data_IF_075554066894
#
_entry.id   IF_075554066894
#
_cell.length_a   1.000
_cell.length_b   1.000
_cell.length_c   1.000
_cell.angle_alpha   90.00
_cell.angle_beta   90.00
_cell.angle_gamma   90.00
#
_symmetry.space_group_name_H-M   'P 1'
#
loop_
_entity.id
_entity.type
_entity.pdbx_description
1 polymer ?
#
# COMPACT_ATOMS: atom_id res chain seq x y z
N UNK A 1 -11.77 -3.70 14.63
CA UNK A 1 -11.17 -2.38 13.95
C UNK A 1 -9.42 -3.69 13.42
N UNK A 2 -9.76 -3.60 11.70
CA UNK A 2 -8.93 -4.98 11.56
C UNK A 2 -7.37 -3.64 10.74
N UNK A 3 -7.67 -2.47 10.62
CA UNK A 3 -7.02 -1.29 9.80
C UNK A 3 -5.93 -1.03 11.06
N UNK A 4 -6.17 -0.71 12.23
CA UNK A 4 -5.69 -0.13 13.03
C UNK A 4 -4.56 -0.70 13.61
N UNK A 5 -4.73 -2.36 13.82
CA UNK A 5 -3.48 -3.28 13.65
C UNK A 5 -3.10 -3.47 12.35
N UNK A 6 -3.10 -2.93 11.78
CA UNK A 6 -2.59 -3.49 10.59
C UNK A 6 -1.07 -2.43 9.99
N UNK A 7 -1.90 -1.53 10.56
CA UNK A 7 -1.09 0.14 10.61
C UNK A 7 0.55 -0.47 11.37
N UNK A 8 -0.22 -0.86 12.43
CA UNK A 8 0.65 -1.10 13.37
C UNK A 8 1.62 -2.63 13.06
N UNK A 9 1.34 -3.20 12.66
CA UNK A 9 2.15 -4.64 12.06
C UNK A 9 2.93 -3.54 10.66
N UNK A 10 2.49 -2.99 9.66
CA UNK A 10 3.10 -2.62 8.48
C UNK A 10 4.47 -1.90 8.97
N UNK A 11 4.33 -0.66 10.42
CA UNK A 11 5.38 0.03 11.07
C UNK A 11 5.75 -0.44 11.66
N UNK A 12 5.42 -1.97 12.06
CA UNK A 12 6.37 -2.57 13.46
C UNK A 12 7.63 -3.61 12.88
N UNK A 13 6.94 -4.52 12.16
CA UNK A 13 8.09 -5.88 11.78
C UNK A 13 7.94 -6.61 10.55
N UNK A 14 7.01 -6.28 9.74
CA UNK A 14 6.65 -6.79 8.58
C UNK A 14 7.04 -5.96 7.18
N UNK A 15 8.34 -5.65 7.29
CA UNK A 15 8.29 -4.52 5.91
C UNK A 15 8.06 -5.24 4.34
N UNK A 16 6.50 -4.93 4.48
CA UNK A 16 6.23 -5.34 2.99
C UNK A 16 6.60 -4.34 1.80
N UNK A 17 6.80 -4.86 1.20
CA UNK A 17 7.22 -4.03 -0.19
C UNK A 17 6.18 -3.89 -0.63
N UNK A 18 6.54 -2.15 -1.14
CA UNK A 18 5.57 -1.53 -2.34
C UNK A 18 4.76 -3.05 -3.18
N UNK A 19 5.35 -3.12 -3.69
CA UNK A 19 4.81 -4.12 -4.82
C UNK A 19 3.92 -5.47 -3.95
N UNK A 20 4.44 -5.83 -3.15
CA UNK A 20 3.66 -7.00 -1.69
C UNK A 20 1.85 -6.15 -1.51
N UNK A 21 1.95 -5.07 -1.49
CA UNK A 21 0.72 -4.17 -0.89
C UNK A 21 -0.21 -3.97 -1.81
N UNK A 22 0.16 -3.71 -2.88
CA UNK A 22 0.02 -3.71 -4.41
C UNK A 22 -1.08 -4.73 -4.83
N UNK A 23 -0.23 -5.85 -4.33
CA UNK A 23 -1.19 -7.31 -4.69
C UNK A 23 -1.78 -7.69 -3.73
N UNK A 24 -1.75 -7.28 -2.58
CA UNK A 24 -2.71 -7.55 -1.23
C UNK A 24 -4.49 -7.71 -1.33
N UNK A 25 -5.05 -9.00 -1.24
CA UNK A 25 -6.41 -9.06 -1.82
C UNK A 25 -6.93 -8.72 -0.61
N UNK A 26 -6.69 -8.51 0.75
CA UNK A 26 -6.87 -8.91 1.87
C UNK A 26 -7.65 -6.96 1.89
N UNK A 27 -6.89 -6.41 0.89
CA UNK A 27 -7.34 -4.73 0.72
C UNK A 27 -7.80 -4.39 -0.47
N UNK A 28 -9.14 -3.21 -0.12
CA UNK A 28 -9.44 -2.48 -1.37
C UNK A 28 -8.66 -2.08 -1.28
N UNK A 29 -8.90 -1.41 -2.86
CA UNK A 29 -7.73 -0.37 -3.46
C UNK A 29 -7.43 0.94 -2.77
N UNK A 30 -8.51 1.02 -2.21
CA UNK A 30 -8.40 2.91 -1.71
C UNK A 30 -7.63 2.44 -0.04
N UNK A 31 -7.38 1.39 0.07
CA UNK A 31 -6.72 0.90 1.70
C UNK A 31 -5.03 0.74 1.15
N UNK A 32 -4.67 0.02 0.29
CA UNK A 32 -3.68 0.34 -0.91
C UNK A 32 -3.16 1.45 -0.51
N UNK A 33 -3.97 2.37 -1.47
CA UNK A 33 -3.34 4.09 -2.53
C UNK A 33 -3.15 4.52 -1.52
N UNK A 34 -3.76 4.11 0.37
CA UNK A 34 -3.75 4.97 1.38
C UNK A 34 -2.30 4.87 1.90
N UNK A 35 -2.01 3.54 2.63
CA UNK A 35 -0.61 3.19 2.54
C UNK A 35 0.37 3.29 1.59
N UNK A 36 0.38 3.25 -0.11
CA UNK A 36 1.28 3.27 -0.59
C UNK A 36 1.57 5.01 -0.60
N UNK A 37 0.23 5.76 -0.34
CA UNK A 37 1.47 6.95 0.16
C UNK A 37 1.89 7.47 1.10
N UNK A 38 1.15 6.89 2.17
CA UNK A 38 1.96 6.91 3.54
C UNK A 38 3.13 6.65 3.53
N UNK A 39 3.70 5.23 2.64
CA UNK A 39 5.16 5.02 2.78
C UNK A 39 6.10 6.25 1.78
N UNK A 40 5.36 6.30 0.37
CA UNK A 40 5.94 7.50 -0.17
C UNK A 40 6.10 8.85 0.46
N UNK A 41 5.20 9.63 1.21
CA UNK A 41 5.22 10.34 2.37
C UNK A 41 6.74 10.26 3.26
N UNK A 42 7.13 9.41 3.82
CA UNK A 42 8.07 8.52 4.47
C UNK A 42 9.47 8.43 3.72
N UNK A 43 9.27 7.98 2.45
CA UNK A 43 10.96 7.60 1.81
C UNK A 43 11.03 9.27 1.14
N UNK A 44 9.63 10.49 0.88
CA UNK A 44 10.19 11.47 0.45
C UNK A 44 10.74 12.23 1.54
N UNK A 45 10.47 12.29 2.66
CA UNK A 45 10.89 12.97 4.12
C UNK A 45 12.00 12.32 4.06
N UNK A 46 12.64 11.16 4.33
CA UNK A 46 13.53 10.49 4.68
C UNK A 46 15.10 10.77 3.88
N UNK A 47 14.43 10.96 2.40
CA UNK A 47 15.18 11.62 1.36
C UNK A 47 15.65 12.89 1.61
N UNK A 48 14.72 13.59 2.12
CA UNK A 48 14.62 15.24 2.00
C UNK A 48 16.04 15.62 3.39
N UNK A 49 16.26 14.69 4.35
CA UNK A 49 16.94 14.25 5.12
C UNK A 49 17.95 13.63 5.41
N UNK A 50 18.43 13.10 4.08
CA UNK A 50 19.31 12.13 3.62
C UNK A 50 19.53 11.42 4.65
N UNK A 51 18.25 10.64 4.84
CA UNK A 51 18.46 9.64 5.81
C UNK A 51 18.23 7.85 4.54
N UNK A 52 19.06 7.41 4.32
CA UNK A 52 18.77 6.00 3.88
C UNK A 52 17.38 5.48 3.91
N UNK A 53 16.73 5.64 3.09
CA UNK A 53 14.69 5.16 3.11
C UNK A 53 15.53 3.44 2.64
N UNK A 54 14.06 3.00 3.16
CA UNK A 54 13.92 1.45 3.01
C UNK A 54 13.64 0.94 1.44
N UNK A 55 13.07 2.16 0.62
CA UNK A 55 12.29 2.05 -0.78
C UNK A 55 12.29 3.30 -1.27
N UNK A 56 12.86 2.93 -2.58
CA UNK A 56 12.79 3.93 -3.53
C UNK A 56 11.41 5.09 -3.99
N UNK A 57 11.32 6.20 -4.00
CA UNK A 57 9.77 6.55 -4.10
C UNK A 57 9.19 6.07 -5.86
N UNK A 58 10.25 5.95 -6.21
CA UNK A 58 9.95 5.15 -7.73
C UNK A 58 9.14 3.41 -7.78
N UNK A 59 9.77 3.24 -7.15
CA UNK A 59 9.10 1.68 -6.47
C UNK A 59 7.75 1.74 -5.69
N UNK A 60 7.70 2.86 -5.30
CA UNK A 60 6.42 3.08 -4.28
C UNK A 60 5.11 3.51 -5.81
N UNK A 61 5.53 3.97 -6.63
CA UNK A 61 4.98 4.99 -7.45
C UNK A 61 4.29 3.77 -8.58
N UNK A 62 5.05 2.58 -8.78
CA UNK A 62 5.14 1.96 -9.73
C UNK A 62 4.02 0.62 -8.73
N UNK A 63 3.96 0.85 -7.49
CA UNK A 63 2.77 -0.17 -7.12
C UNK A 63 2.04 0.23 -6.94
N UNK A 64 1.47 2.03 -6.46
CA UNK A 64 0.72 2.85 -6.97
C UNK A 64 -0.03 2.85 -8.46
N UNK A 65 0.75 2.59 -9.97
CA UNK A 65 0.22 2.58 -11.02
C UNK A 65 -0.38 1.20 -11.15
N UNK A 66 0.22 0.02 -10.26
CA UNK A 66 -0.48 -1.07 -10.07
C UNK A 66 -1.54 -1.45 -9.88
N UNK A 67 -1.80 -0.74 -8.69
CA UNK A 67 -3.31 -0.42 -7.91
C UNK A 67 -4.38 0.56 -9.32
N UNK A 68 -4.05 1.21 -9.12
CA UNK A 68 -5.00 1.93 -9.98
C UNK A 68 -4.76 0.88 -11.15
N UNK A 69 -4.44 0.46 -12.27
CA UNK A 69 -4.21 -0.50 -12.91
C UNK A 69 -5.61 -1.86 -13.09
N UNK A 70 -5.28 -2.05 -11.56
CA UNK A 70 -6.44 -3.00 -11.20
C UNK A 70 -7.93 -2.30 -10.95
N UNK A 71 -7.99 -0.98 -10.34
CA UNK A 71 -9.05 -0.67 -10.13
C UNK A 71 -9.77 -0.19 -11.71
N UNK A 72 -9.03 0.01 -12.59
CA UNK A 72 -9.23 0.34 -14.31
C UNK A 72 -9.87 -0.78 -14.62
N UNK A 73 -9.00 -2.38 -14.39
CA UNK A 73 -9.26 -3.10 -15.18
C UNK A 73 -10.69 -3.58 -14.70
N UNK A 74 -11.12 -3.11 -13.35
CA UNK A 74 -12.75 -3.85 -12.66
C UNK A 74 -12.03 -4.87 -11.60
N UNK A 75 -10.40 -5.01 -11.57
CA UNK A 75 -9.77 -6.62 -10.63
C UNK A 75 -10.47 -5.74 -9.39
N UNK A 76 -10.35 -4.50 -9.06
CA UNK A 76 -10.65 -3.89 -7.56
C UNK A 76 -12.02 -4.02 -7.04
N UNK A 77 -13.12 -4.38 -8.33
CA UNK A 77 -14.11 -3.74 -8.10
C UNK A 77 -15.32 -4.70 -7.07
N UNK A 78 -14.17 -6.31 -7.58
CA UNK A 78 -14.97 -7.31 -7.18
C UNK A 78 -14.64 -8.22 -6.02
N UNK A 79 -14.28 -7.26 -4.80
CA UNK A 79 -13.72 -7.25 -3.72
C UNK A 79 -15.81 -6.74 -2.76
N UNK A 80 -16.28 -6.87 -3.38
CA UNK A 80 -17.68 -6.61 -3.14
C UNK A 80 -18.60 -8.36 -2.88
N UNK A 81 -17.44 -8.97 -2.25
CA UNK A 81 -18.61 -10.33 -0.98
C UNK A 81 -17.16 -9.91 -0.07
N UNK A 82 -17.50 -9.29 0.52
CA UNK A 82 -17.54 -8.83 2.17
C UNK A 82 -19.07 -8.82 2.34
N UNK A 83 -19.79 -10.01 2.56
CA UNK A 83 -20.87 -10.43 2.80
C UNK A 83 -21.17 -11.58 3.39
N UNK A 84 -21.40 -12.01 4.52
CA UNK A 84 -22.25 -13.17 5.21
C UNK A 84 -22.03 -14.52 4.62
N UNK A 85 -20.62 -15.01 5.93
CA UNK A 85 -20.98 -16.49 6.03
C UNK A 85 -20.18 -16.55 7.54
#
# INVERSE_FOLDING_TARGET
MVFDTLKDRIGGRDHLTPMEIANQTSFTAREKIELLNELKAEATGARTEGDPVAFEPEEIDEALAHVHEGVANGVGSETVLRGDY
#
